data_IF_847492327102
#
_entry.id   IF_847492327102
#
_cell.length_a   1.000
_cell.length_b   1.000
_cell.length_c   1.000
_cell.angle_alpha   90.00
_cell.angle_beta   90.00
_cell.angle_gamma   90.00
#
_symmetry.space_group_name_H-M   'P 1'
#
loop_
_entity.id
_entity.type
_entity.pdbx_description
1 polymer ?
#
# COMPACT_ATOMS: atom_id res chain seq x y z
N UNK A 1 13.09 8.31 -7.83
CA UNK A 1 12.34 8.30 -6.96
C UNK A 1 12.00 6.91 -6.31
N UNK A 2 12.07 6.27 -5.34
CA UNK A 2 11.72 4.46 -4.65
C UNK A 2 10.96 4.08 -5.47
N UNK A 3 11.11 2.85 -6.08
CA UNK A 3 10.13 2.03 -6.75
C UNK A 3 9.25 1.05 -6.23
N UNK A 4 8.35 0.95 -6.32
CA UNK A 4 7.59 -0.50 -5.32
C UNK A 4 6.37 -0.93 -6.50
N UNK A 5 7.03 -2.06 -6.55
CA UNK A 5 5.76 -3.42 -7.33
C UNK A 5 5.04 -4.44 -6.37
N UNK A 6 3.70 -4.64 -6.87
CA UNK A 6 3.13 -5.33 -6.20
C UNK A 6 2.68 -6.88 -6.50
N UNK A 7 2.91 -7.67 -6.09
CA UNK A 7 2.52 -9.54 -6.58
C UNK A 7 1.11 -9.53 -5.42
N UNK A 8 -0.06 -9.87 -6.11
CA UNK A 8 -1.36 -10.32 -5.36
C UNK A 8 -1.83 -11.96 -5.62
N UNK A 9 -2.06 -12.48 -4.74
CA UNK A 9 -2.12 -13.55 -4.87
C UNK A 9 -3.35 -14.10 -4.50
N UNK A 10 -3.76 -14.95 -5.33
CA UNK A 10 -5.70 -15.07 -4.77
C UNK A 10 -6.01 -15.11 -6.11
N UNK A 11 -6.65 -16.67 -6.59
CA UNK A 11 -7.52 -16.89 -7.48
C UNK A 11 -8.98 -16.17 -7.39
N UNK A 12 -9.01 -16.27 -6.65
CA UNK A 12 -11.26 -15.14 -5.89
C UNK A 12 -10.50 -13.96 -6.07
N UNK A 13 -9.49 -13.44 -6.48
CA UNK A 13 -9.04 -11.96 -7.31
C UNK A 13 -9.33 -12.16 -8.63
N UNK A 14 -8.81 -12.77 -9.24
CA UNK A 14 -8.51 -13.30 -11.14
C UNK A 14 -10.67 -13.54 -11.58
N UNK A 15 -11.22 -14.14 -11.10
CA UNK A 15 -12.14 -14.59 -11.42
C UNK A 15 -13.81 -13.58 -10.57
N UNK A 16 -12.69 -12.67 -10.23
CA UNK A 16 -14.03 -11.41 -9.84
C UNK A 16 -14.29 -11.51 -8.48
N UNK A 17 -14.51 -12.70 -7.46
CA UNK A 17 -15.04 -12.93 -6.49
C UNK A 17 -14.73 -11.75 -5.14
N UNK A 18 -13.85 -11.33 -5.32
CA UNK A 18 -13.52 -10.57 -4.38
C UNK A 18 -12.40 -9.33 -5.30
N UNK A 19 -12.74 -8.06 -4.83
CA UNK A 19 -12.03 -6.75 -4.85
C UNK A 19 -10.61 -6.38 -4.49
N UNK A 20 -9.67 -6.34 -4.53
CA UNK A 20 -8.23 -6.10 -4.54
C UNK A 20 -8.12 -5.03 -3.71
N UNK A 21 -8.96 -5.08 -2.36
CA UNK A 21 -8.65 -4.06 -2.07
C UNK A 21 -7.28 -3.53 -1.25
N UNK A 22 -6.73 -4.58 -0.62
CA UNK A 22 -5.46 -4.93 -0.26
C UNK A 22 -4.32 -3.89 -1.02
N UNK A 23 -3.81 -4.01 -2.13
CA UNK A 23 -3.49 -3.01 -3.07
C UNK A 23 -3.80 -2.10 -3.60
N UNK A 24 -5.32 -1.72 -3.67
CA UNK A 24 -5.59 0.03 -3.33
C UNK A 24 -5.58 -0.13 -1.90
N UNK A 25 -5.38 -0.72 -1.00
CA UNK A 25 -5.18 0.57 0.61
C UNK A 25 -3.54 0.96 0.36
N UNK A 26 -2.72 -0.51 0.01
CA UNK A 26 -1.40 -0.35 -0.04
C UNK A 26 -0.86 0.88 -1.13
N UNK A 27 -1.13 1.04 -2.02
CA UNK A 27 -1.32 2.39 -3.08
C UNK A 27 -1.32 3.56 -2.41
N UNK A 28 -2.65 3.40 -1.89
CA UNK A 28 -2.88 5.58 -1.20
C UNK A 28 -2.05 5.30 -0.36
N UNK A 29 -1.54 4.42 0.89
CA UNK A 29 -0.29 4.80 1.80
C UNK A 29 0.97 5.04 1.14
N UNK A 30 1.36 4.06 0.01
CA UNK A 30 2.39 4.98 -0.60
C UNK A 30 2.15 6.26 -1.61
N UNK A 31 1.49 6.48 -1.80
CA UNK A 31 0.97 8.33 -2.59
C UNK A 31 0.67 8.89 -1.36
N UNK A 32 0.58 8.60 -0.37
CA UNK A 32 0.83 9.55 1.19
C UNK A 32 2.02 9.51 1.49
N UNK A 33 3.10 9.38 1.18
CA UNK A 33 4.56 9.11 1.47
C UNK A 33 5.58 9.86 0.14
N UNK A 34 4.58 9.93 -0.81
CA UNK A 34 5.14 10.30 -2.23
C UNK A 34 5.78 9.66 -3.04
N UNK A 35 4.98 8.57 -2.87
CA UNK A 35 5.58 7.08 -3.82
C UNK A 35 4.46 6.30 -3.98
N UNK A 36 4.60 5.57 -5.48
CA UNK A 36 3.90 4.63 -6.03
C UNK A 36 3.64 3.04 -5.83
N UNK A 37 2.81 2.35 -6.59
CA UNK A 37 2.79 1.09 -6.88
C UNK A 37 3.29 1.57 -8.35
N UNK A 38 4.68 0.90 -9.09
CA UNK A 38 4.44 0.81 -10.89
C UNK A 38 4.23 0.24 -10.83
N UNK A 39 3.74 -0.95 -10.46
CA UNK A 39 3.02 -2.54 -11.61
C UNK A 39 2.50 -3.55 -10.03
N UNK A 40 1.14 -3.37 -10.41
CA UNK A 40 0.34 -4.77 -9.52
C UNK A 40 0.80 -6.00 -10.88
N UNK A 41 0.49 -6.96 -10.53
CA UNK A 41 0.50 -8.35 -10.83
C UNK A 41 -0.77 -9.09 -9.87
N UNK A 42 -1.83 -9.74 -10.41
CA UNK A 42 -2.42 -10.50 -10.26
C UNK A 42 -2.15 -11.87 -10.48
N UNK A 43 -1.79 -13.34 -9.56
CA UNK A 43 -1.75 -14.34 -9.99
C UNK A 43 -2.83 -15.47 -9.12
N UNK A 44 -2.53 -16.95 -9.70
CA UNK A 44 -3.66 -17.94 -8.87
C UNK A 44 -2.09 -18.27 -7.79
N UNK A 45 -3.31 -19.08 -6.96
CA UNK A 45 -2.75 -20.16 -6.00
C UNK A 45 -1.39 -21.22 -7.12
N UNK A 46 -0.96 -20.59 -7.64
CA UNK A 46 0.24 -22.07 -8.22
C UNK A 46 1.59 -21.71 -7.87
N UNK A 47 2.47 -22.61 -7.83
CA UNK A 47 3.32 -22.31 -7.51
C UNK A 47 4.41 -21.49 -8.94
N UNK A 48 4.30 -22.11 -9.85
CA UNK A 48 4.56 -21.46 -11.22
C UNK A 48 4.22 -20.34 -11.50
N UNK A 49 2.87 -19.95 -11.43
CA UNK A 49 2.68 -18.60 -11.57
C UNK A 49 2.83 -17.14 -10.29
N UNK A 50 3.53 -17.96 -9.32
CA UNK A 50 3.49 -16.65 -8.06
C UNK A 50 5.01 -16.82 -8.40
N UNK A 51 5.85 -18.08 -8.68
CA UNK A 51 7.19 -17.49 -8.78
C UNK A 51 7.91 -17.10 -10.56
N UNK A 52 6.99 -17.12 -11.53
CA UNK A 52 7.16 -16.34 -12.64
C UNK A 52 6.75 -14.91 -12.78
N UNK A 53 5.72 -15.05 -11.50
CA UNK A 53 4.94 -13.25 -11.55
C UNK A 53 6.48 -12.46 -10.79
N UNK A 54 6.79 -13.48 -9.40
CA UNK A 54 7.68 -12.39 -8.73
C UNK A 54 9.13 -12.27 -10.10
N UNK A 55 9.45 -13.25 -10.43
CA UNK A 55 10.52 -12.60 -11.49
C UNK A 55 10.10 -11.37 -12.39
N UNK A 56 9.11 -11.76 -12.96
CA UNK A 56 9.19 -10.45 -14.20
C UNK A 56 9.00 -9.40 -13.50
N UNK A 57 8.49 -9.41 -11.97
CA UNK A 57 8.70 -7.77 -11.15
C UNK A 57 10.07 -7.74 -10.81
N UNK A 58 11.04 -8.58 -10.30
CA UNK A 58 12.37 -8.24 -10.24
C UNK A 58 13.08 -7.75 -11.41
N UNK A 59 12.99 -8.42 -12.02
CA UNK A 59 13.83 -8.13 -13.14
C UNK A 59 13.74 -6.58 -14.00
N UNK A 60 12.79 -5.74 -13.27
CA UNK A 60 12.64 -4.29 -13.35
C UNK A 60 12.99 -3.96 -12.48
N UNK A 61 13.87 -4.43 -11.34
CA UNK A 61 15.12 -3.70 -10.41
C UNK A 61 14.14 -2.69 -9.47
N UNK A 62 12.87 -3.43 -9.08
CA UNK A 62 12.56 -2.01 -7.84
C UNK A 62 13.01 -2.33 -6.58
N UNK A 63 13.05 -1.05 -5.83
CA UNK A 63 13.88 -1.45 -4.60
C UNK A 63 12.62 -1.94 -3.41
N UNK A 64 11.13 -2.17 -4.00
CA UNK A 64 10.78 -3.38 -3.10
C UNK A 64 9.40 -3.81 -3.74
N UNK A 65 9.45 -5.03 -3.51
CA UNK A 65 8.42 -5.97 -3.69
C UNK A 65 7.01 -6.35 -2.85
N UNK A 66 6.10 -6.19 -3.14
CA UNK A 66 5.14 -6.30 -1.68
C UNK A 66 3.97 -7.56 -2.05
N UNK A 67 4.76 -8.75 -1.49
CA UNK A 67 3.41 -10.18 -2.40
C UNK A 67 2.38 -10.11 -1.23
N UNK A 68 1.09 -9.99 -1.68
CA UNK A 68 0.00 -9.87 -0.89
C UNK A 68 -0.53 -11.41 -1.47
N UNK A 69 -1.19 -12.27 0.13
CA UNK A 69 -2.01 -13.42 0.08
C UNK A 69 -1.41 -14.89 0.03
N UNK A 70 -1.84 -15.94 0.27
CA UNK A 70 -1.31 -17.40 0.37
C UNK A 70 -0.16 -17.35 1.51
N UNK A 71 0.01 -17.21 2.41
CA UNK A 71 0.46 -17.33 3.98
C UNK A 71 -0.32 -18.47 4.93
N UNK A 72 -0.99 -18.62 4.57
CA UNK A 72 -1.93 -19.36 5.88
C UNK A 72 -1.55 -20.81 5.74
N UNK A 73 -2.59 -21.49 6.88
CA UNK A 73 -2.09 -22.78 6.79
C UNK A 73 -2.48 -23.73 5.82
N UNK A 74 -3.82 -23.84 4.80
CA UNK A 74 -3.76 -24.73 4.05
C UNK A 74 -2.79 -24.66 2.65
N UNK A 75 -3.70 -25.89 1.92
CA UNK A 75 -2.94 -26.47 0.81
C UNK A 75 -2.38 -25.37 -0.15
N UNK A 76 -2.84 -24.72 -0.77
CA UNK A 76 -3.55 -23.44 -1.45
C UNK A 76 -2.42 -22.15 -1.26
N UNK A 77 -2.41 -22.03 0.13
CA UNK A 77 -1.29 -21.27 0.51
C UNK A 77 0.19 -21.31 0.16
N UNK A 78 0.45 -21.00 -1.25
CA UNK A 78 1.74 -21.87 -1.87
C UNK A 78 2.67 -20.17 -1.68
N UNK A 79 2.03 -19.01 -1.76
CA UNK A 79 3.22 -17.68 -1.84
C UNK A 79 4.29 -18.19 -1.37
N UNK A 80 4.73 -18.83 -0.30
CA UNK A 80 6.37 -18.54 0.27
C UNK A 80 7.32 -19.48 -0.39
N UNK A 81 6.63 -20.63 -1.11
CA UNK A 81 6.90 -22.01 -1.78
C UNK A 81 7.07 -21.26 -3.36
N UNK A 82 6.60 -20.84 -3.36
CA UNK A 82 6.69 -20.00 -5.08
C UNK A 82 7.71 -19.28 -4.98
N UNK A 83 7.66 -17.85 -3.91
CA UNK A 83 8.77 -17.20 -4.06
C UNK A 83 10.00 -17.87 -3.86
N UNK A 84 10.05 -18.94 -2.78
CA UNK A 84 11.94 -20.09 -2.81
C UNK A 84 11.87 -20.28 -3.83
N UNK A 85 10.85 -20.32 -5.14
CA UNK A 85 10.96 -21.20 -5.53
C UNK A 85 11.90 -19.94 -7.14
N UNK A 86 11.13 -18.95 -7.12
CA UNK A 86 11.66 -17.72 -8.03
C UNK A 86 12.98 -17.47 -7.44
N UNK A 87 13.46 -17.95 -6.29
CA UNK A 87 14.53 -17.08 -5.61
C UNK A 87 15.68 -18.26 -5.75
N UNK A 88 15.49 -19.23 -5.99
CA UNK A 88 16.45 -20.52 -6.23
C UNK A 88 16.60 -21.10 -4.34
N UNK A 89 16.01 -20.76 -3.57
CA UNK A 89 16.04 -20.54 -2.12
C UNK A 89 14.90 -22.04 -1.75
N UNK A 90 15.86 -22.80 -0.60
CA UNK A 90 15.10 -23.64 0.36
C UNK A 90 13.98 -23.06 0.87
N UNK A 91 12.78 -23.44 1.20
CA UNK A 91 11.44 -23.63 2.32
C UNK A 91 11.96 -24.46 3.59
N UNK A 92 12.85 -23.84 4.52
CA UNK A 92 13.00 -24.65 6.10
C UNK A 92 12.16 -24.51 7.39
N UNK A 93 12.36 -24.92 8.03
CA UNK A 93 11.97 -24.66 9.34
C UNK A 93 12.51 -23.05 10.25
N UNK A 94 11.59 -22.11 10.43
CA UNK A 94 12.27 -20.96 10.82
C UNK A 94 11.96 -20.81 12.76
N UNK A 95 12.98 -21.23 13.37
CA UNK A 95 12.83 -21.11 14.59
C UNK A 95 12.18 -19.83 15.29
N UNK A 96 12.24 -18.72 14.77
CA UNK A 96 12.18 -17.05 14.95
C UNK A 96 10.27 -17.16 14.52
N UNK A 97 9.96 -17.60 13.68
CA UNK A 97 8.15 -17.60 12.75
C UNK A 97 7.96 -18.68 14.02
N UNK A 98 8.18 -19.75 14.22
CA UNK A 98 7.60 -20.59 15.07
C UNK A 98 7.39 -19.88 16.74
N UNK A 99 8.37 -19.44 17.31
CA UNK A 99 8.39 -18.89 17.96
C UNK A 99 7.15 -17.27 18.24
N UNK A 100 6.93 -16.63 17.05
CA UNK A 100 5.95 -15.81 17.31
C UNK A 100 4.36 -16.38 16.94
N UNK A 101 4.14 -17.82 16.19
CA UNK A 101 3.08 -18.13 15.91
C UNK A 101 3.10 -19.09 17.42
N UNK A 102 3.88 -19.31 18.31
CA UNK A 102 3.65 -20.45 19.91
C UNK A 102 3.16 -18.45 20.52
N UNK A 103 3.44 -17.63 20.69
CA UNK A 103 3.37 -16.68 21.14
C UNK A 103 2.18 -15.57 21.10
N UNK A 104 1.69 -16.03 19.64
CA UNK A 104 0.41 -15.73 19.16
C UNK A 104 -0.60 -16.28 20.25
N UNK A 105 -0.81 -18.03 20.01
CA UNK A 105 -1.32 -18.46 20.58
C UNK A 105 -1.87 -18.34 22.40
N UNK A 106 -0.17 -17.81 22.89
CA UNK A 106 -0.21 -17.85 24.42
C UNK A 106 -1.33 -16.41 24.41
N UNK A 107 -1.00 -15.30 23.49
CA UNK A 107 -1.54 -13.94 24.30
C UNK A 107 -3.21 -14.17 23.08
N UNK A 108 -3.52 -15.44 22.65
CA UNK A 108 -4.91 -15.20 22.24
C UNK A 108 -5.91 -16.23 22.90
N UNK A 109 -5.08 -16.65 24.30
CA UNK A 109 -5.61 -17.54 25.31
C UNK A 109 -5.70 -19.01 24.53
N UNK A 110 -4.66 -19.66 23.96
CA UNK A 110 -5.01 -20.68 23.05
C UNK A 110 -3.40 -21.37 23.04
N UNK A 111 -2.80 -21.44 24.38
CA UNK A 111 -1.28 -21.66 24.73
C UNK A 111 -1.08 -23.34 24.68
N UNK A 112 -2.51 -24.00 25.02
CA UNK A 112 -2.00 -25.21 25.24
C UNK A 112 -2.56 -26.26 23.39
N UNK A 113 -2.88 -25.30 22.90
CA UNK A 113 -3.20 -25.83 21.05
C UNK A 113 -1.52 -26.74 20.82
N UNK A 114 -1.90 -27.75 20.07
CA UNK A 114 -0.76 -28.72 19.38
C UNK A 114 -0.29 -27.76 18.28
N UNK A 115 0.69 -28.28 17.95
CA UNK A 115 1.54 -27.92 16.70
C UNK A 115 1.21 -28.55 15.73
N UNK A 116 0.25 -28.70 14.90
CA UNK A 116 -0.10 -29.67 13.61
C UNK A 116 0.47 -29.13 12.67
N UNK A 117 0.83 -30.55 11.69
CA UNK A 117 1.83 -30.17 10.20
C UNK A 117 1.26 -28.98 9.85
N UNK A 118 -0.09 -28.44 9.73
CA UNK A 118 -0.59 -27.02 8.87
C UNK A 118 -0.34 -26.17 9.65
N UNK A 119 0.06 -25.39 11.45
CA UNK A 119 0.22 -25.15 12.04
C UNK A 119 1.75 -24.50 11.85
N UNK A 120 2.82 -25.95 11.63
CA UNK A 120 4.36 -25.95 10.85
C UNK A 120 4.67 -25.06 9.97
N UNK A 121 3.71 -25.31 8.98
CA UNK A 121 3.57 -24.87 7.26
C UNK A 121 3.75 -23.52 7.72
N UNK A 122 3.17 -22.76 8.39
CA UNK A 122 3.45 -21.33 8.93
C UNK A 122 4.33 -20.84 9.13
N UNK A 123 5.19 -21.66 9.72
CA UNK A 123 6.90 -21.33 10.39
C UNK A 123 7.69 -21.64 9.25
N UNK A 124 7.63 -22.41 8.42
CA UNK A 124 8.29 -22.60 7.18
C UNK A 124 8.49 -21.32 6.05
N UNK A 125 9.88 -20.64 6.47
CA UNK A 125 10.35 -19.87 5.21
C UNK A 125 11.47 -20.12 4.11
N UNK A 126 11.56 -18.97 3.32
CA UNK A 126 12.40 -18.83 2.35
C UNK A 126 14.04 -19.11 3.51
N UNK A 127 15.11 -19.63 2.77
CA UNK A 127 16.17 -19.86 3.22
C UNK A 127 16.51 -18.32 3.62
N UNK A 128 17.36 -17.58 4.42
CA UNK A 128 17.58 -16.10 4.69
C UNK A 128 16.91 -15.33 5.22
N UNK A 129 15.22 -15.86 5.16
CA UNK A 129 13.73 -14.54 5.64
C UNK A 129 13.84 -14.80 6.71
N UNK A 130 13.62 -13.08 6.72
CA UNK A 130 13.16 -12.88 8.37
C UNK A 130 11.66 -12.58 8.34
N UNK A 131 11.17 -13.70 9.67
CA UNK A 131 9.68 -13.59 9.81
C UNK A 131 9.12 -11.68 10.46
N UNK A 132 8.07 -11.29 9.95
CA UNK A 132 7.63 -10.18 10.63
C UNK A 132 6.37 -10.60 11.39
N UNK A 133 6.58 -9.62 13.01
CA UNK A 133 5.22 -9.94 13.69
C UNK A 133 3.51 -9.94 12.88
N UNK A 134 2.81 -10.86 12.98
CA UNK A 134 1.13 -10.55 13.02
C UNK A 134 0.57 -10.53 14.39
N UNK A 135 0.15 -9.35 14.66
CA UNK A 135 -0.20 -9.19 15.76
C UNK A 135 -1.92 -9.59 15.79
N UNK A 136 -2.65 -9.53 14.97
CA UNK A 136 -3.99 -9.69 15.01
C UNK A 136 -3.97 -11.17 14.25
N UNK A 137 -3.28 -11.94 13.92
CA UNK A 137 -3.02 -12.93 12.76
C UNK A 137 -1.83 -14.32 13.64
N UNK A 138 -2.02 -15.25 13.06
CA UNK A 138 -1.33 -16.58 13.25
C UNK A 138 0.09 -16.67 12.09
N UNK A 139 -0.20 -16.61 11.18
CA UNK A 139 1.15 -16.18 9.95
C UNK A 139 2.01 -14.99 10.01
N UNK A 140 2.94 -14.95 10.25
CA UNK A 140 4.00 -14.14 10.29
C UNK A 140 3.89 -13.67 8.59
N UNK A 141 4.48 -11.99 8.76
CA UNK A 141 4.68 -11.88 7.26
C UNK A 141 6.29 -11.87 7.52
N UNK A 142 6.38 -11.81 6.12
CA UNK A 142 8.27 -12.19 5.77
C UNK A 142 8.55 -11.38 5.01
N UNK A 143 10.18 -10.72 5.30
CA UNK A 143 10.92 -10.55 4.09
C UNK A 143 12.49 -11.00 4.56
N UNK A 144 12.58 -10.46 3.30
CA UNK A 144 14.04 -10.96 2.22
C UNK A 144 14.42 -9.99 1.62
N UNK A 145 15.51 -10.07 1.49
CA UNK A 145 16.62 -9.42 -0.05
C UNK A 145 17.12 -10.28 -0.56
N UNK A 146 16.93 -9.82 -1.53
CA UNK A 146 17.12 -10.53 -3.15
C UNK A 146 17.68 -9.05 -4.19
N UNK A 147 19.54 -10.13 -3.93
CA UNK A 147 20.53 -9.15 -4.94
C UNK A 147 19.90 -9.49 -6.47
N UNK A 148 20.10 -7.93 -7.27
CA UNK A 148 19.70 -8.80 -8.12
C UNK A 148 20.77 -7.22 -9.40
N UNK A 149 20.83 -7.16 -10.58
CA UNK A 149 21.21 -6.03 -11.14
C UNK A 149 20.52 -5.23 -12.53
N UNK A 150 20.95 -4.25 -12.09
CA UNK A 150 20.04 -3.01 -13.05
C UNK A 150 21.09 -2.54 -13.88
N UNK A 151 21.31 -2.87 -15.43
CA UNK A 151 22.48 -2.79 -16.11
C UNK A 151 23.57 -3.33 -15.68
N UNK A 152 24.79 -2.21 -15.21
CA UNK A 152 25.98 -2.17 -14.22
C UNK A 152 25.71 -2.39 -13.14
N UNK A 153 24.75 -1.91 -12.85
CA UNK A 153 25.05 -1.95 -10.93
C UNK A 153 24.15 -2.97 -10.41
N UNK A 154 24.67 -3.67 -9.72
CA UNK A 154 23.95 -4.23 -8.48
C UNK A 154 22.98 -3.54 -7.74
N UNK A 155 21.78 -4.44 -7.55
CA UNK A 155 21.10 -3.59 -6.38
C UNK A 155 20.44 -4.82 -5.75
N UNK A 156 19.67 -4.26 -4.72
CA UNK A 156 19.47 -5.01 -3.90
C UNK A 156 17.35 -4.45 -3.46
N UNK A 157 17.08 -5.58 -3.86
CA UNK A 157 15.23 -5.62 -3.87
C UNK A 157 14.91 -5.95 -2.23
N UNK A 158 14.00 -5.00 -2.00
CA UNK A 158 13.86 -6.20 -0.59
C UNK A 158 12.41 -6.65 -0.78
N UNK A 159 11.87 -7.92 -0.59
CA UNK A 159 10.77 -8.74 -0.56
C UNK A 159 9.90 -8.23 0.39
N UNK A 160 8.68 -8.35 0.53
CA UNK A 160 8.04 -8.59 1.59
C UNK A 160 6.73 -9.45 1.34
N UNK A 161 6.32 -10.56 1.66
CA UNK A 161 5.49 -11.43 1.78
C UNK A 161 4.20 -11.24 3.38
N UNK A 162 2.98 -10.87 2.49
CA UNK A 162 2.18 -10.25 3.84
C UNK A 162 0.50 -11.09 3.43
N UNK A 163 0.01 -11.66 4.52
CA UNK A 163 -1.26 -12.45 4.81
C UNK A 163 -2.35 -11.10 3.59
N UNK A 164 -3.39 -12.35 2.85
CA UNK A 164 -4.51 -12.24 2.38
C UNK A 164 -5.38 -11.23 2.71
N UNK A 165 -5.55 -11.75 4.43
CA UNK A 165 -6.39 -11.23 5.45
C UNK A 165 -6.28 -9.93 5.74
N UNK A 166 -7.27 -8.73 5.18
CA UNK A 166 -6.87 -7.03 5.31
C UNK A 166 -6.02 -6.66 6.48
N UNK A 167 -6.71 -6.81 8.11
CA UNK A 167 -6.25 -6.40 8.81
C UNK A 167 -5.37 -6.73 9.27
N UNK A 168 -4.74 -8.00 8.94
CA UNK A 168 -3.22 -9.10 9.33
C UNK A 168 -2.57 -7.97 8.26
N UNK A 169 -2.65 -8.07 7.38
CA UNK A 169 -1.87 -7.46 6.34
C UNK A 169 -1.57 -5.64 6.69
N UNK A 170 -2.68 -5.21 6.94
CA UNK A 170 -2.37 -3.91 7.49
C UNK A 170 -2.05 -3.66 8.63
N UNK A 171 -1.67 -4.52 9.36
CA UNK A 171 -0.74 -4.49 10.55
C UNK A 171 0.83 -4.51 10.36
N UNK A 172 0.71 -5.93 9.62
CA UNK A 172 2.12 -5.74 9.01
C UNK A 172 2.95 -5.14 8.37
N UNK A 173 1.94 -4.46 7.49
CA UNK A 173 2.43 -3.37 6.52
C UNK A 173 2.80 -1.96 7.46
N UNK A 174 1.92 -1.87 8.40
CA UNK A 174 2.03 -0.26 9.28
C UNK A 174 3.56 -0.40 10.08
N UNK A 175 3.65 -1.01 10.67
CA UNK A 175 4.53 -1.73 12.14
C UNK A 175 5.76 -2.37 10.95
N UNK A 176 5.87 -2.80 10.16
CA UNK A 176 7.25 -3.04 9.64
C UNK A 176 7.53 -2.64 8.37
N UNK A 177 6.58 -2.65 7.11
CA UNK A 177 7.07 -2.15 5.60
C UNK A 177 7.18 -0.62 5.35
N UNK A 178 6.56 -0.06 5.98
CA UNK A 178 5.82 1.65 5.91
C UNK A 178 7.34 1.98 6.36
N UNK A 179 7.80 1.76 7.92
CA UNK A 179 8.74 1.94 8.11
C UNK A 179 10.16 2.00 7.77
N UNK A 180 9.89 1.08 6.78
CA UNK A 180 11.62 1.01 5.79
C UNK A 180 11.25 1.52 4.58
N UNK A 181 9.98 1.43 4.01
CA UNK A 181 9.93 2.29 2.41
C UNK A 181 9.84 3.59 2.79
N UNK A 182 9.79 3.97 4.10
CA UNK A 182 9.74 5.52 4.11
C UNK A 182 11.22 6.35 4.78
N UNK A 183 12.01 5.16 5.48
CA UNK A 183 13.25 5.60 5.62
C UNK A 183 14.15 5.48 4.16
N UNK A 184 14.03 4.53 3.40
CA UNK A 184 14.32 5.07 1.74
C UNK A 184 13.86 5.42 1.09
N UNK A 185 12.69 6.18 1.43
CA UNK A 185 11.96 7.37 0.44
C UNK A 185 12.69 8.84 0.96
N UNK A 186 12.67 8.84 2.30
CA UNK A 186 12.56 9.80 2.81
C UNK A 186 11.30 10.66 3.44
N UNK A 187 11.20 11.60 4.43
CA UNK A 187 10.26 12.63 4.55
C UNK A 187 9.41 13.50 3.24
N UNK A 188 8.52 12.66 2.50
CA UNK A 188 7.69 13.75 2.09
C UNK A 188 6.12 14.13 2.48
N UNK A 189 6.03 15.18 2.06
CA UNK A 189 4.53 15.62 2.19
C UNK A 189 3.82 15.88 1.31
N UNK A 190 2.62 15.19 1.42
CA UNK A 190 1.39 15.79 0.00
C UNK A 190 0.51 16.29 0.58
N UNK A 191 0.01 17.00 -0.54
CA UNK A 191 -0.93 18.02 0.17
C UNK A 191 -2.00 17.92 -1.11
N UNK A 192 -3.18 17.89 -0.68
CA UNK A 192 -4.08 17.83 -1.98
C UNK A 192 -5.07 18.42 -1.79
N UNK A 193 -5.47 18.99 -2.68
CA UNK A 193 -6.75 19.72 -2.90
C UNK A 193 -8.47 18.90 -3.72
N UNK A 194 -9.27 19.21 -3.85
CA UNK A 194 -10.24 18.50 -4.46
C UNK A 194 -11.38 19.68 -4.86
N UNK A 195 -11.63 19.93 -5.90
CA UNK A 195 -12.40 20.73 -6.65
C UNK A 195 -13.85 20.35 -7.22
N UNK A 196 -14.89 20.29 -6.68
CA UNK A 196 -15.86 20.33 -7.51
C UNK A 196 -16.52 21.45 -8.24
N UNK A 197 -16.78 21.20 -9.74
CA UNK A 197 -17.14 22.53 -10.33
C UNK A 197 -18.20 22.09 -11.11
N UNK A 198 -19.02 23.03 -11.73
CA UNK A 198 -20.19 22.90 -12.45
C UNK A 198 -20.15 24.03 -13.86
N UNK A 199 -20.90 23.53 -14.84
CA UNK A 199 -21.30 23.95 -15.76
C UNK A 199 -19.82 24.34 -16.87
N UNK A 200 -18.85 23.25 -16.35
CA UNK A 200 -17.55 23.19 -17.49
C UNK A 200 -17.63 21.57 -18.01
N UNK A 201 -16.98 21.39 -18.97
CA UNK A 201 -16.92 20.18 -19.49
C UNK A 201 -15.60 19.88 -19.13
N UNK A 202 -14.91 18.32 -19.66
CA UNK A 202 -13.94 18.16 -18.99
C UNK A 202 -12.73 18.18 -20.03
N UNK A 203 -13.45 18.23 -21.51
CA UNK A 203 -12.90 18.46 -22.70
C UNK A 203 -12.46 20.19 -22.41
N UNK A 204 -13.19 21.19 -21.95
CA UNK A 204 -13.09 22.48 -21.85
C UNK A 204 -11.54 22.59 -20.63
N UNK A 205 -11.95 22.15 -19.73
CA UNK A 205 -10.61 22.50 -18.63
C UNK A 205 -9.23 21.35 -19.03
N UNK A 206 -9.40 20.42 -20.23
CA UNK A 206 -8.29 19.73 -20.42
C UNK A 206 -6.98 20.18 -21.15
N UNK A 207 -6.90 20.91 -21.67
CA UNK A 207 -6.09 22.35 -22.09
C UNK A 207 -4.86 22.93 -21.11
N UNK A 208 -5.88 22.97 -19.69
CA UNK A 208 -5.51 23.61 -18.78
C UNK A 208 -4.69 22.84 -17.82
N UNK A 209 -5.50 21.36 -17.74
CA UNK A 209 -4.78 20.60 -17.09
C UNK A 209 -3.35 20.28 -17.84
N UNK A 210 -3.00 20.49 -18.86
CA UNK A 210 -1.70 20.22 -19.72
C UNK A 210 -0.95 21.52 -19.39
N UNK A 211 -1.35 22.41 -19.46
CA UNK A 211 -0.55 23.67 -18.72
C UNK A 211 0.07 23.53 -17.61
N UNK A 212 -0.66 22.95 -16.88
CA UNK A 212 -0.68 22.78 -15.01
C UNK A 212 0.39 21.77 -15.16
N UNK A 213 0.27 20.64 -16.14
CA UNK A 213 1.14 19.59 -15.43
C UNK A 213 2.63 19.81 -16.26
N UNK A 214 3.14 21.14 -17.24
CA UNK A 214 4.10 21.18 -17.57
C UNK A 214 4.50 22.41 -16.61
N UNK A 215 3.89 23.33 -16.09
CA UNK A 215 4.65 23.95 -15.34
C UNK A 215 4.59 23.58 -13.54
N UNK A 216 4.18 22.50 -13.18
CA UNK A 216 4.55 21.65 -12.11
C UNK A 216 4.41 20.03 -11.81
N UNK A 217 5.27 19.99 -12.85
CA UNK A 217 5.82 18.38 -13.27
C UNK A 217 5.55 17.10 -12.17
N UNK A 218 5.76 17.81 -10.90
CA UNK A 218 5.61 17.09 -9.61
C UNK A 218 4.00 16.63 -9.52
N UNK A 219 3.17 17.54 -9.92
CA UNK A 219 1.69 17.84 -9.53
C UNK A 219 1.14 16.40 -9.99
N UNK A 220 0.06 16.37 -9.35
CA UNK A 220 -0.88 14.94 -9.87
C UNK A 220 -2.09 15.23 -10.16
N UNK A 221 -2.89 15.72 -11.57
CA UNK A 221 -3.66 16.47 -11.57
C UNK A 221 -5.14 15.29 -12.44
N UNK A 222 -6.18 14.85 -11.74
CA UNK A 222 -7.14 14.30 -12.44
C UNK A 222 -8.51 14.90 -12.43
N UNK A 223 -8.76 14.84 -13.43
CA UNK A 223 -10.48 15.34 -13.48
C UNK A 223 -11.43 13.91 -13.55
N UNK A 224 -12.42 13.86 -12.79
CA UNK A 224 -13.16 12.78 -12.79
C UNK A 224 -14.86 13.22 -13.21
N UNK A 225 -15.52 12.68 -14.24
CA UNK A 225 -17.06 13.89 -14.95
C UNK A 225 -17.62 12.96 -14.09
N UNK A 226 -18.89 13.89 -13.33
CA UNK A 226 -19.85 13.17 -12.84
C UNK A 226 -20.95 13.14 -13.15
N UNK A 227 -21.08 13.47 -14.30
CA UNK A 227 -22.02 13.58 -15.08
C UNK A 227 -23.03 14.87 -15.37
N UNK A 228 -24.05 14.49 -15.69
CA UNK A 228 -24.99 15.98 -15.76
C UNK A 228 -26.12 16.09 -14.17
N UNK A 229 -26.07 17.30 -13.79
CA UNK A 229 -26.61 17.43 -12.62
C UNK A 229 -27.81 18.83 -12.83
N UNK A 230 -28.80 18.52 -13.02
CA UNK A 230 -30.06 19.14 -13.72
C UNK A 230 -29.59 20.36 -15.12
N UNK A 231 -28.88 19.37 -16.71
CA UNK A 231 -28.32 19.97 -17.46
C UNK A 231 -27.28 20.43 -17.00
N UNK A 232 -26.77 20.83 -16.22
CA UNK A 232 -24.76 21.03 -15.97
C UNK A 232 -23.93 20.01 -15.89
N UNK A 233 -22.76 20.06 -16.79
CA UNK A 233 -21.97 19.34 -16.39
C UNK A 233 -20.97 19.88 -14.67
N UNK A 234 -21.03 18.25 -14.43
CA UNK A 234 -20.34 18.31 -13.22
C UNK A 234 -18.55 17.51 -13.31
N UNK A 235 -17.50 18.37 -12.95
CA UNK A 235 -16.59 17.20 -12.94
C UNK A 235 -15.93 17.58 -11.28
N UNK A 236 -15.03 16.62 -10.98
CA UNK A 236 -14.06 17.03 -9.85
C UNK A 236 -13.03 17.29 -10.60
N UNK A 237 -12.29 17.43 -10.10
CA UNK A 237 -10.83 17.66 -10.22
C UNK A 237 -9.81 17.60 -9.00
N UNK A 238 -8.80 17.00 -8.83
CA UNK A 238 -8.08 16.24 -8.00
C UNK A 238 -7.38 16.73 -8.05
N UNK A 239 -6.38 17.21 -7.39
CA UNK A 239 -5.07 18.20 -7.43
C UNK A 239 -3.75 17.58 -5.91
N UNK A 240 -2.63 17.11 -6.63
CA UNK A 240 -1.94 16.64 -6.03
C UNK A 240 -0.84 16.77 -5.83
N UNK A 241 0.50 17.59 -4.90
CA UNK A 241 1.58 17.80 -4.89
C UNK A 241 2.10 16.92 -3.80
N UNK A 242 3.50 16.94 -4.08
CA UNK A 242 4.46 15.49 -3.19
C UNK A 242 5.64 16.47 -3.10
N UNK A 243 5.97 17.14 -1.82
CA UNK A 243 8.11 18.08 -1.80
C UNK A 243 8.21 17.13 -0.61
N UNK A 244 9.20 17.70 -0.34
CA UNK A 244 10.23 17.72 0.70
C UNK A 244 10.00 18.33 1.89
N UNK A 245 9.39 19.33 1.59
CA UNK A 245 8.89 20.61 2.80
C UNK A 245 7.29 20.62 2.47
N UNK A 246 6.94 20.75 3.71
CA UNK A 246 5.44 21.23 3.87
C UNK A 246 4.80 22.04 3.90
N UNK A 247 5.01 23.45 3.35
CA UNK A 247 4.87 24.53 3.47
C UNK A 247 4.66 24.48 2.15
N UNK A 248 6.40 24.26 1.07
CA UNK A 248 6.27 23.78 -0.20
C UNK A 248 5.18 23.55 -0.90
N UNK A 249 5.20 22.14 -0.35
CA UNK A 249 3.68 21.53 -0.81
C UNK A 249 2.04 21.82 -1.06
N UNK A 250 2.14 22.78 0.36
CA UNK A 250 0.92 23.37 0.52
C UNK A 250 0.89 24.58 -0.40
N UNK A 251 1.82 25.75 -0.44
CA UNK A 251 1.82 26.77 -1.50
C UNK A 251 1.74 26.43 -3.32
N UNK A 252 2.19 25.22 -3.04
CA UNK A 252 2.35 24.83 -4.67
C UNK A 252 1.00 23.91 -4.99
N UNK A 253 0.46 23.15 -3.71
CA UNK A 253 -1.24 22.87 -4.10
C UNK A 253 -2.21 24.33 -4.32
N UNK A 254 -1.93 24.59 -3.35
CA UNK A 254 -2.53 26.24 -3.73
C UNK A 254 -2.54 27.62 -4.85
N UNK A 255 -1.51 27.16 -5.35
CA UNK A 255 -1.53 27.69 -6.50
C UNK A 255 -2.13 27.14 -8.40
N UNK A 256 -1.53 26.39 -7.83
CA UNK A 256 -2.55 25.06 -8.96
C UNK A 256 -4.29 25.53 -8.54
N UNK A 257 -4.35 25.38 -7.70
CA UNK A 257 -5.77 25.82 -7.07
C UNK A 257 -6.60 26.64 -8.02
N UNK A 258 -6.06 27.83 -7.55
CA UNK A 258 -5.79 29.34 -7.75
C UNK A 258 -6.33 29.74 -9.51
N UNK A 259 -5.09 29.02 -10.11
CA UNK A 259 -4.95 28.79 -11.80
C UNK A 259 -6.65 28.14 -12.07
N UNK A 260 -6.81 26.91 -11.76
CA UNK A 260 -8.29 26.30 -12.16
C UNK A 260 -9.33 27.20 -11.56
N UNK A 261 -9.21 27.75 -10.67
CA UNK A 261 -10.20 28.64 -10.22
C UNK A 261 -10.64 29.87 -11.14
N UNK A 262 -9.75 30.51 -11.44
CA UNK A 262 -9.61 31.53 -12.81
C UNK A 262 -9.95 31.17 -13.75
N UNK A 263 -9.42 29.84 -14.73
CA UNK A 263 -9.89 29.22 -16.01
C UNK A 263 -11.58 28.45 -16.01
N UNK A 264 -11.49 28.34 -14.50
CA UNK A 264 -13.04 27.68 -14.59
C UNK A 264 -14.23 29.09 -14.71
N UNK A 265 -13.89 29.88 -13.85
CA UNK A 265 -14.60 31.51 -13.65
C UNK A 265 -14.76 32.06 -15.23
N UNK A 266 -13.61 31.44 -15.93
CA UNK A 266 -13.55 32.37 -17.24
C UNK A 266 -14.04 31.31 -18.54
N UNK A 267 -14.08 30.05 -18.16
CA UNK A 267 -15.09 29.19 -19.01
C UNK A 267 -16.58 29.49 -18.37
N UNK A 268 -16.94 30.66 -17.40
CA UNK A 268 -18.55 30.55 -17.12
C UNK A 268 -18.81 29.29 -15.97
N UNK A 269 -17.97 28.62 -15.39
CA UNK A 269 -17.87 27.67 -14.81
C UNK A 269 -18.48 28.25 -13.49
N UNK A 270 -18.51 27.15 -12.32
CA UNK A 270 -18.57 27.49 -10.86
C UNK A 270 -17.70 26.62 -9.95
N UNK A 271 -17.15 26.85 -8.73
CA UNK A 271 -17.00 26.38 -7.76
C UNK A 271 -17.53 25.79 -7.11
N UNK A 272 -18.26 24.50 -7.08
CA UNK A 272 -19.25 24.70 -5.85
C UNK A 272 -18.57 23.65 -4.46
N UNK A 273 -17.75 23.86 -4.55
CA UNK A 273 -16.90 22.60 -3.38
C UNK A 273 -15.16 22.61 -3.48
N UNK A 274 -14.50 22.90 -2.48
CA UNK A 274 -13.47 22.68 -2.74
C UNK A 274 -13.05 22.33 -1.01
N UNK A 275 -12.54 20.89 -0.87
CA UNK A 275 -11.67 20.30 -0.23
C UNK A 275 -10.25 20.12 -0.09
N UNK A 276 -9.39 20.95 1.23
CA UNK A 276 -8.37 20.62 1.72
C UNK A 276 -8.32 19.54 2.37
N UNK A 277 -7.35 18.65 1.88
CA UNK A 277 -6.87 17.44 3.43
C UNK A 277 -5.14 17.36 2.58
N UNK A 278 -4.59 17.74 3.69
CA UNK A 278 -3.61 17.86 4.27
C UNK A 278 -3.46 16.14 4.35
N UNK A 279 -2.57 15.22 3.88
CA UNK A 279 -2.22 13.62 4.35
C UNK A 279 -1.02 14.00 6.00
N UNK A 280 -2.04 13.42 6.59
CA UNK A 280 -0.62 13.33 8.24
C UNK A 280 -0.07 12.02 8.07
N UNK A 281 1.14 11.87 8.00
CA UNK A 281 1.37 10.26 8.22
C UNK A 281 0.88 9.68 9.26
N UNK A 282 0.34 8.46 9.03
CA UNK A 282 0.14 7.98 10.16
C UNK A 282 0.57 8.40 11.75
N UNK A 283 0.25 8.64 12.48
CA UNK A 283 0.30 8.40 13.69
C UNK A 283 0.90 7.42 14.58
N UNK A 284 2.51 7.20 14.53
CA UNK A 284 2.63 6.16 15.59
C UNK A 284 1.32 6.16 16.66
N UNK A 285 0.51 5.53 17.19
CA UNK A 285 -0.11 4.94 17.87
C UNK A 285 0.54 5.23 19.62
N UNK A 286 0.53 5.84 19.91
CA UNK A 286 1.11 6.17 21.51
C UNK A 286 -0.02 5.50 22.32
N UNK A 287 0.07 4.54 22.96
CA UNK A 287 -1.03 3.66 23.70
C UNK A 287 -0.96 4.36 25.04
N UNK A 288 -2.01 5.39 25.11
CA UNK A 288 -2.46 5.99 25.73
C UNK A 288 -3.44 5.05 27.20
N UNK A 289 -2.90 4.70 27.96
CA UNK A 289 -3.54 3.62 28.87
C UNK A 289 -4.32 4.70 29.94
N UNK A 290 -5.68 4.65 29.33
CA UNK A 290 -6.44 5.14 30.55
C UNK A 290 -6.88 4.42 31.32
N UNK A 291 -6.43 4.23 32.76
CA UNK A 291 -6.43 3.00 33.45
C UNK A 291 -7.45 4.32 34.60
N UNK A 292 -9.09 4.19 34.46
CA UNK A 292 -9.82 5.21 35.68
C UNK A 292 -9.80 3.85 36.18
N UNK A 293 -9.88 3.88 37.72
CA UNK A 293 -10.33 2.69 38.45
C UNK A 293 -12.12 2.94 38.97
N UNK A 294 -12.62 1.48 39.07
CA UNK A 294 -13.88 1.65 38.97
C UNK A 294 -14.69 2.38 40.25
N UNK A 295 -15.41 3.06 40.26
CA UNK A 295 -16.03 3.85 41.61
C UNK A 295 -16.55 3.12 42.13
N UNK A 296 -16.79 2.81 43.45
CA UNK A 296 -17.29 2.26 44.32
C UNK A 296 -18.84 2.87 44.71
N UNK A 297 -19.75 1.95 44.49
CA UNK A 297 -21.49 2.79 44.57
C UNK A 297 -22.22 1.81 45.89
N UNK A 298 -22.03 2.12 47.15
CA UNK A 298 -22.39 1.82 48.39
C UNK A 298 -23.84 2.23 48.16
N UNK A 299 -24.97 1.35 48.46
CA UNK A 299 -26.34 1.14 49.31
C UNK A 299 -26.93 0.23 48.29
#
# INVERSE_FOLDING_TARGET
MVSVSSLCVGKELLIGKTTNTNATWVGARLFGIGTMIDRILTVTDSLDEISSGLLELLERGPDFVIVIGGLGPTPDDMTLKGVALALGRRVEPNAAALRLIKEHYVRTGRAGMPMTPARRKMARLPEGATPLPNEPGTAPGVRMEVAGEKGKKTTTTVVFCLPGVPHEMKAIYSSSVHPEILRKTGRLYTSKIVMQLEGVFESTITPDIAEALREHPSAYIKSHPKGLKKGRSNVELDMVVVAKDRDASNAECAAIAEFFAERVAAAGGKILKLTRTGMRPPSSSSSSSDTSPPGSARS
#
